data_IF_597583497696
#
_entry.id   IF_597583497696
#
_cell.length_a   1.000
_cell.length_b   1.000
_cell.length_c   1.000
_cell.angle_alpha   90.00
_cell.angle_beta   90.00
_cell.angle_gamma   90.00
#
_symmetry.space_group_name_H-M   'P 1'
#
loop_
_entity.id
_entity.type
_entity.pdbx_description
1 polymer ?
#
# COMPACT_ATOMS: atom_id res chain seq x y z
N UNK A 1 -0.28 -23.21 -28.08
CA UNK A 1 0.23 -23.31 -26.29
C UNK A 1 0.88 -22.45 -25.60
N UNK A 2 1.43 -21.25 -25.88
CA UNK A 2 2.05 -20.16 -25.39
C UNK A 2 1.22 -19.29 -24.39
N UNK A 3 -0.09 -18.64 -25.08
CA UNK A 3 -0.83 -18.34 -24.54
C UNK A 3 -1.70 -17.84 -23.06
N UNK A 4 -1.74 -19.64 -23.08
CA UNK A 4 -2.21 -19.79 -21.59
C UNK A 4 -1.71 -19.55 -20.26
N UNK A 5 -0.23 -19.66 -20.61
CA UNK A 5 1.19 -19.47 -19.58
C UNK A 5 1.54 -17.96 -19.10
N UNK A 6 1.00 -17.26 -20.02
CA UNK A 6 1.12 -15.57 -20.06
C UNK A 6 -0.37 -15.13 -19.04
N UNK A 7 -1.25 -15.65 -19.70
CA UNK A 7 -2.57 -15.26 -19.15
C UNK A 7 -2.71 -16.04 -17.39
N UNK A 8 -1.39 -17.02 -16.99
CA UNK A 8 -1.65 -17.31 -15.59
C UNK A 8 -1.13 -16.44 -15.04
N UNK A 9 0.19 -15.99 -15.40
CA UNK A 9 1.60 -15.20 -15.12
C UNK A 9 0.75 -13.76 -14.79
N UNK A 10 0.10 -13.34 -15.60
CA UNK A 10 -0.43 -11.82 -15.13
C UNK A 10 -1.72 -11.77 -14.45
N UNK A 11 -2.53 -13.30 -13.85
CA UNK A 11 -3.30 -13.32 -12.94
C UNK A 11 -2.40 -13.18 -11.73
N UNK A 12 -1.26 -13.86 -11.78
CA UNK A 12 -0.73 -13.52 -10.25
C UNK A 12 -0.45 -12.11 -10.09
N UNK A 13 0.04 -11.40 -11.31
CA UNK A 13 0.55 -10.15 -10.94
C UNK A 13 -0.16 -9.65 -11.00
N UNK A 14 -1.66 -9.67 -11.30
CA UNK A 14 -2.47 -8.10 -10.73
C UNK A 14 -3.10 -8.90 -9.24
N UNK A 15 -3.03 -9.63 -8.97
CA UNK A 15 -3.43 -10.25 -7.36
C UNK A 15 -2.30 -9.75 -6.86
N UNK A 16 -1.15 -9.65 -6.81
CA UNK A 16 -0.25 -8.98 -5.96
C UNK A 16 -0.61 -7.41 -6.37
N UNK A 17 -1.10 -7.03 -6.98
CA UNK A 17 -0.87 -5.27 -6.75
C UNK A 17 -2.85 -5.14 -5.95
N UNK A 18 -3.46 -5.93 -5.84
CA UNK A 18 -4.73 -5.94 -5.26
C UNK A 18 -4.58 -6.43 -4.04
N UNK A 19 -3.71 -6.67 -3.57
CA UNK A 19 -2.98 -6.82 -1.47
C UNK A 19 -2.93 -5.37 -0.88
N UNK A 20 -2.18 -4.81 -1.70
CA UNK A 20 -1.51 -3.29 -1.33
C UNK A 20 -2.67 -2.39 -1.57
N UNK A 21 -3.76 -2.48 -2.62
CA UNK A 21 -4.53 -1.65 -2.83
C UNK A 21 -5.50 -2.13 -1.90
N UNK A 22 -6.36 -2.88 -0.93
CA UNK A 22 -7.06 -3.83 0.10
C UNK A 22 -6.59 -3.35 1.28
N UNK A 23 -5.68 -3.31 1.42
CA UNK A 23 -4.96 -2.85 2.60
C UNK A 23 -4.94 -1.76 2.49
N UNK A 24 -4.92 -0.83 1.69
CA UNK A 24 -5.16 1.02 1.81
C UNK A 24 -6.90 0.88 1.45
N UNK A 25 -7.17 0.62 1.73
CA UNK A 25 -9.02 0.35 1.64
C UNK A 25 -9.01 0.17 2.76
N UNK A 26 -8.72 -1.09 3.60
CA UNK A 26 -9.04 -1.27 5.16
C UNK A 26 -8.42 -0.18 5.81
N UNK A 27 -7.51 0.05 5.22
CA UNK A 27 -6.62 1.24 6.51
C UNK A 27 -7.60 2.43 6.55
N UNK A 28 -7.93 2.93 5.02
CA UNK A 28 -8.59 3.77 4.72
C UNK A 28 -9.82 4.14 5.89
N UNK A 29 -10.53 3.05 5.84
CA UNK A 29 -11.60 2.37 6.62
C UNK A 29 -11.74 2.75 7.77
N UNK A 30 -10.53 2.05 8.56
CA UNK A 30 -9.98 2.19 9.92
C UNK A 30 -9.63 4.00 10.11
N UNK A 31 -9.84 4.97 9.30
CA UNK A 31 -9.81 6.70 9.99
C UNK A 31 -10.45 7.03 10.11
N UNK A 32 -12.00 6.38 9.52
CA UNK A 32 -13.10 7.56 9.03
C UNK A 32 -13.27 7.14 10.51
N UNK A 33 -14.63 8.13 11.35
CA UNK A 33 -15.08 8.17 12.36
C UNK A 33 -16.54 7.36 12.99
N UNK A 34 -15.93 5.86 12.34
CA UNK A 34 -16.64 5.10 12.46
C UNK A 34 -16.47 4.40 13.55
N UNK A 35 -15.92 4.67 14.69
CA UNK A 35 -14.94 3.44 15.99
C UNK A 35 -14.21 2.41 15.12
N UNK A 36 -13.96 1.98 13.97
CA UNK A 36 -13.58 1.23 13.09
C UNK A 36 -12.40 0.98 13.36
N UNK A 37 -11.33 1.53 14.19
CA UNK A 37 -10.07 1.50 14.46
C UNK A 37 -9.00 0.66 14.44
N UNK A 38 -9.48 -0.46 15.31
CA UNK A 38 -8.73 -1.49 15.05
C UNK A 38 -9.05 -2.49 13.22
N UNK A 39 -9.45 -2.37 12.86
CA UNK A 39 -9.41 -2.42 11.25
C UNK A 39 -8.00 -2.52 10.66
N UNK A 40 -7.43 -1.29 11.61
CA UNK A 40 -5.60 -1.40 11.01
C UNK A 40 -5.23 -2.40 11.25
N UNK A 41 -4.86 -3.03 12.28
CA UNK A 41 -4.83 -4.43 12.09
C UNK A 41 -4.70 -5.21 11.54
N UNK A 42 -6.08 -5.37 10.36
CA UNK A 42 -6.33 -6.33 9.61
C UNK A 42 -5.50 -5.60 8.46
N UNK A 43 -5.74 -4.56 8.24
CA UNK A 43 -5.12 -3.47 6.68
C UNK A 43 -3.49 -4.06 6.89
N UNK A 44 -2.78 -4.75 8.19
CA UNK A 44 -1.41 -4.71 7.85
C UNK A 44 -1.26 -6.29 7.30
N UNK A 45 -2.06 -7.17 7.52
CA UNK A 45 -2.05 -8.69 7.17
C UNK A 45 -1.59 -8.95 5.46
N UNK A 46 -2.64 -8.44 4.84
CA UNK A 46 -2.29 -8.32 3.20
C UNK A 46 -0.85 -7.59 3.02
N UNK A 47 -0.94 -6.48 3.59
CA UNK A 47 0.08 -5.33 2.96
C UNK A 47 1.92 -6.66 3.38
N UNK A 48 1.96 -7.05 4.85
CA UNK A 48 2.83 -7.66 5.20
C UNK A 48 2.46 -9.45 4.26
N UNK A 49 2.10 -10.15 3.43
CA UNK A 49 1.53 -11.30 2.79
C UNK A 49 2.60 -10.40 1.21
N UNK A 50 1.98 -9.33 0.89
CA UNK A 50 2.46 -8.79 -0.39
C UNK A 50 4.25 -8.51 0.23
N UNK A 51 4.74 -8.15 0.99
CA UNK A 51 6.62 -7.60 1.08
C UNK A 51 6.78 -9.45 1.64
N UNK A 52 5.86 -10.33 1.75
CA UNK A 52 6.64 -11.84 2.28
C UNK A 52 7.69 -12.14 1.26
N UNK A 53 7.20 -11.77 -0.12
CA UNK A 53 7.51 -12.07 -1.65
C UNK A 53 8.73 -11.49 -1.92
N UNK A 54 9.61 -12.00 -2.59
CA UNK A 54 10.52 -11.40 -3.59
C UNK A 54 9.84 -10.35 -4.74
N UNK A 55 10.31 -9.30 -4.33
CA UNK A 55 9.45 -8.03 -5.69
C UNK A 55 10.65 -7.32 -6.42
N UNK A 56 10.66 -7.18 -7.21
CA UNK A 56 11.38 -6.06 -7.73
C UNK A 56 10.92 -4.71 -7.56
N UNK A 57 12.11 -3.40 -7.17
CA UNK A 57 11.76 -1.98 -6.86
C UNK A 57 10.65 -1.64 -8.25
N UNK A 58 10.38 -1.89 -9.13
CA UNK A 58 9.26 -0.97 -9.98
C UNK A 58 7.58 -2.39 -9.39
N UNK A 59 7.56 -3.07 -8.89
CA UNK A 59 6.61 -3.60 -8.42
C UNK A 59 6.15 -2.87 -6.80
N UNK A 60 7.46 -2.70 -6.26
CA UNK A 60 6.77 -1.54 -4.85
C UNK A 60 6.47 -0.55 -5.33
N UNK A 61 6.98 0.11 -6.47
CA UNK A 61 6.41 1.46 -6.38
C UNK A 61 5.06 1.30 -6.91
N UNK A 62 4.34 0.79 -7.97
CA UNK A 62 3.29 0.38 -8.43
C UNK A 62 2.46 -0.65 -7.27
N UNK A 63 2.71 -0.91 -5.82
CA UNK A 63 2.04 -1.33 -4.90
C UNK A 63 1.61 -0.01 -4.24
N UNK A 64 2.82 0.59 -4.01
CA UNK A 64 2.69 2.27 -3.05
C UNK A 64 1.94 2.66 -3.43
N UNK A 65 1.95 3.38 -5.19
CA UNK A 65 0.84 3.90 -5.61
C UNK A 65 -0.36 3.64 -5.86
N UNK A 66 -0.71 2.26 -5.67
CA UNK A 66 -2.17 1.35 -5.23
C UNK A 66 -2.44 1.69 -4.30
N UNK A 67 -1.87 1.44 -3.25
CA UNK A 67 -1.82 1.48 -1.73
C UNK A 67 -2.08 2.85 -1.47
N UNK A 68 -1.52 3.84 -2.36
CA UNK A 68 -1.80 5.16 -1.26
C UNK A 68 -2.98 5.88 -2.18
N UNK A 69 -3.34 5.33 -3.42
CA UNK A 69 -4.54 5.62 -4.14
C UNK A 69 -6.45 5.10 -4.00
N UNK A 70 -5.59 3.98 -2.90
CA UNK A 70 -7.21 3.25 -2.31
C UNK A 70 -7.16 3.88 -1.06
N UNK A 71 -6.33 4.27 -0.20
CA UNK A 71 -6.53 5.18 0.90
C UNK A 71 -6.67 6.67 0.76
N UNK A 72 -6.05 7.14 -0.32
CA UNK A 72 -6.99 8.58 -0.74
C UNK A 72 -8.16 8.63 -1.24
N UNK A 73 -8.48 7.39 -1.91
CA UNK A 73 -10.23 7.47 -2.48
C UNK A 73 -10.74 6.89 -0.88
N UNK A 74 -10.50 6.09 -0.17
CA UNK A 74 -11.50 6.31 0.99
C UNK A 74 -11.44 7.35 2.17
N UNK A 75 -10.27 7.66 2.45
CA UNK A 75 -10.08 8.18 3.83
C UNK A 75 -10.12 9.78 3.33
N UNK A 76 -9.87 9.86 2.18
CA UNK A 76 -9.50 11.69 1.92
C UNK A 76 -10.41 12.41 0.57
N UNK A 77 -11.56 11.07 0.22
CA UNK A 77 -12.60 11.69 -0.46
C UNK A 77 -13.31 12.86 -0.70
N UNK A 78 -13.51 12.99 1.05
CA UNK A 78 -14.37 14.22 1.30
C UNK A 78 -13.63 15.62 0.90
N UNK A 79 -12.02 15.75 0.37
CA UNK A 79 -11.43 16.81 -0.10
C UNK A 79 -12.16 16.95 -1.56
N UNK A 80 -12.44 16.02 -2.44
CA UNK A 80 -13.41 15.73 -3.63
C UNK A 80 -14.30 16.83 -3.73
N UNK A 81 -15.26 16.84 -2.36
CA UNK A 81 -16.31 17.71 -2.30
C UNK A 81 -15.71 19.76 -2.18
N UNK A 82 -14.69 19.99 -1.19
CA UNK A 82 -14.39 21.34 -1.23
C UNK A 82 -13.45 21.56 -2.37
N UNK A 83 -12.25 20.89 -2.84
CA UNK A 83 -11.36 21.68 -3.96
C UNK A 83 -10.92 20.46 -4.70
N UNK A 84 -11.50 20.03 -5.96
CA UNK A 84 -11.34 19.23 -6.99
C UNK A 84 -9.60 19.01 -7.54
N UNK A 85 -8.89 20.28 -7.87
CA UNK A 85 -7.79 20.43 -8.08
C UNK A 85 -6.67 19.86 -6.57
N UNK A 86 -7.00 20.26 -5.51
CA UNK A 86 -6.30 20.07 -4.48
C UNK A 86 -6.54 18.24 -4.01
N UNK A 87 -7.75 17.41 -4.14
CA UNK A 87 -7.92 16.30 -4.45
C UNK A 87 -7.17 15.40 -4.79
N UNK A 88 -7.10 16.16 -6.49
CA UNK A 88 -5.47 15.41 -7.36
C UNK A 88 -4.38 15.35 -6.89
N UNK A 89 -3.88 16.56 -6.11
CA UNK A 89 -3.02 16.97 -5.68
C UNK A 89 -2.78 15.98 -4.11
N UNK A 90 -3.57 15.28 -3.41
CA UNK A 90 -3.54 14.21 -2.47
C UNK A 90 -3.05 13.14 -3.32
N UNK A 91 -3.45 12.70 -4.35
CA UNK A 91 -2.85 11.47 -4.74
C UNK A 91 -1.71 11.53 -4.89
N UNK A 92 -1.22 12.34 -5.53
CA UNK A 92 0.02 12.69 -5.74
C UNK A 92 1.43 12.83 -4.84
N UNK A 93 0.66 13.07 -3.95
CA UNK A 93 1.32 13.48 -2.33
C UNK A 93 1.35 12.17 -1.70
N UNK A 94 0.29 11.39 -1.17
CA UNK A 94 0.31 9.99 -0.45
C UNK A 94 1.17 9.24 -1.57
N UNK A 95 0.73 9.41 -2.48
CA UNK A 95 1.80 7.77 -3.61
C UNK A 95 3.10 8.09 -3.40
N UNK A 96 3.47 9.52 -3.31
CA UNK A 96 5.06 9.68 -3.04
C UNK A 96 5.23 9.43 -1.58
N UNK A 97 4.80 9.66 -0.87
CA UNK A 97 4.73 9.53 0.59
C UNK A 97 4.65 8.12 0.70
N UNK A 98 3.90 7.37 0.60
CA UNK A 98 3.79 5.74 0.69
C UNK A 98 4.94 4.87 -0.33
N UNK A 99 5.26 5.44 -1.11
CA UNK A 99 6.51 5.30 -1.70
C UNK A 99 7.59 5.31 -1.54
N UNK A 100 8.26 6.25 -0.04
CA UNK A 100 8.63 6.25 0.45
C UNK A 100 8.88 5.27 1.59
N UNK A 101 8.02 5.02 2.22
CA UNK A 101 7.73 4.36 3.40
C UNK A 101 7.83 2.84 2.54
N UNK A 102 7.64 2.51 2.05
CA UNK A 102 7.84 1.03 1.09
C UNK A 102 8.79 0.59 0.54
N UNK A 103 9.75 1.98 0.14
CA UNK A 103 11.41 1.71 -0.42
C UNK A 103 12.08 1.63 0.77
N UNK A 104 11.42 2.51 2.21
CA UNK A 104 12.90 1.72 3.09
C UNK A 104 12.30 0.30 3.89
N UNK A 105 11.19 0.13 3.80
CA UNK A 105 10.51 -1.37 4.33
C UNK A 105 11.32 -2.13 3.19
N UNK A 106 11.37 -2.21 2.22
CA UNK A 106 12.56 -2.82 1.36
C UNK A 106 13.70 -2.75 1.30
N UNK A 107 14.40 -1.47 1.78
CA UNK A 107 15.23 -1.47 2.20
C UNK A 107 16.05 -2.32 3.51
N UNK A 108 15.08 -1.92 4.54
CA UNK A 108 15.57 -2.69 5.78
C UNK A 108 15.58 -4.37 5.82
N UNK A 109 14.37 -4.70 4.96
CA UNK A 109 14.21 -6.50 4.32
C UNK A 109 15.40 -6.62 3.79
N UNK A 110 16.26 -5.96 2.92
CA UNK A 110 17.44 -6.35 2.19
C UNK A 110 18.61 -6.17 3.03
N UNK A 111 18.68 -5.18 3.97
CA UNK A 111 20.33 -5.01 5.07
C UNK A 111 19.87 -6.10 6.24
N UNK A 112 19.01 -6.39 6.71
CA UNK A 112 18.58 -6.91 7.92
C UNK A 112 17.17 -7.31 8.19
N UNK A 113 16.72 -8.67 7.47
CA UNK A 113 15.32 -9.38 7.73
C UNK A 113 14.84 -9.89 8.91
N UNK A 114 16.22 -9.92 9.87
CA UNK A 114 15.48 -9.92 11.35
C UNK A 114 14.87 -9.32 12.40
N UNK A 115 15.51 -8.06 12.01
CA UNK A 115 14.55 -6.41 11.73
C UNK A 115 13.10 -5.82 11.42
N UNK A 116 13.28 -6.73 10.42
CA UNK A 116 12.22 -5.93 9.48
C UNK A 116 10.88 -5.96 10.08
N UNK A 117 9.90 -6.45 11.26
CA UNK A 117 9.17 -5.76 11.82
C UNK A 117 9.13 -4.99 12.91
N UNK A 118 10.61 -4.58 13.31
CA UNK A 118 10.63 -3.33 13.97
C UNK A 118 10.82 -2.71 13.23
N UNK A 119 11.61 -2.53 12.14
CA UNK A 119 11.80 -1.59 11.33
C UNK A 119 10.50 -0.93 10.29
N UNK A 120 9.62 -1.85 10.05
CA UNK A 120 8.41 -1.53 10.02
C UNK A 120 7.60 -0.65 10.96
N UNK A 121 7.46 -1.30 12.17
CA UNK A 121 6.72 -0.59 13.50
C UNK A 121 7.06 0.99 13.54
N UNK A 122 9.07 1.11 13.40
CA UNK A 122 9.38 2.32 13.40
C UNK A 122 8.98 3.66 12.52
N UNK A 123 8.67 2.56 11.08
CA UNK A 123 8.56 3.60 10.05
C UNK A 123 7.10 3.97 10.04
N UNK A 124 6.46 3.28 10.47
CA UNK A 124 5.17 3.51 10.38
C UNK A 124 4.75 4.76 12.19
N UNK A 125 5.12 4.57 12.76
CA UNK A 125 4.99 5.37 13.94
C UNK A 125 5.82 6.93 13.69
N UNK A 126 7.17 6.92 12.78
CA UNK A 126 8.01 7.78 12.74
C UNK A 126 6.84 9.36 12.01
N UNK A 127 5.90 8.76 11.64
CA UNK A 127 4.89 10.00 11.15
C UNK A 127 3.25 9.65 11.46
#
# INVERSE_FOLDING_TARGET
MSNKLSSITIRTKLKSYLYPALSGTILGLSRLPLHLGFLVFFAFIPLFHFFSEQRNKKEIFFAAAAFGSAYTLVCLHWISLVTFPGYLGTFILFAAYFYIVFQLYYYIKHQNPKFVYLGFILVWISF
#
